data_IF_995811210747
#
_entry.id   IF_995811210747
#
_cell.length_a   1.000
_cell.length_b   1.000
_cell.length_c   1.000
_cell.angle_alpha   90.00
_cell.angle_beta   90.00
_cell.angle_gamma   90.00
#
_symmetry.space_group_name_H-M   'P 1'
#
loop_
_entity.id
_entity.type
_entity.pdbx_description
1 polymer ?
#
# COMPACT_ATOMS: atom_id res chain seq x y z
N UNK A 1 0.02 13.66 14.06
CA UNK A 1 -0.87 12.82 14.44
C UNK A 1 -0.48 11.05 14.20
N UNK A 2 -0.76 9.92 15.25
CA UNK A 2 -0.56 8.98 15.02
C UNK A 2 -1.79 8.16 14.44
N UNK A 3 -1.52 7.52 13.50
CA UNK A 3 -2.71 6.42 13.21
C UNK A 3 -2.53 4.71 13.88
N UNK A 4 -3.18 4.45 14.40
CA UNK A 4 -3.66 3.06 14.66
C UNK A 4 -3.46 2.11 13.27
N UNK A 5 -2.74 1.14 13.75
CA UNK A 5 -2.17 0.15 12.73
C UNK A 5 -3.48 -1.02 12.32
N UNK A 6 -3.96 -1.22 13.21
CA UNK A 6 -5.28 -2.43 13.46
C UNK A 6 -4.49 -3.26 14.44
N UNK A 7 -3.25 -4.04 14.49
CA UNK A 7 -2.39 -4.83 15.28
C UNK A 7 -2.53 -4.11 16.95
N UNK A 8 -2.75 -4.58 17.41
CA UNK A 8 -3.13 -4.11 18.86
C UNK A 8 -1.73 -4.32 19.41
N UNK A 9 -0.92 -5.20 19.70
CA UNK A 9 0.29 -5.17 20.08
C UNK A 9 1.30 -4.22 19.89
N UNK A 10 1.18 -3.91 18.18
CA UNK A 10 2.34 -3.43 17.32
C UNK A 10 1.68 -1.66 18.02
N UNK A 11 0.66 -1.29 17.63
CA UNK A 11 0.14 -0.19 18.34
C UNK A 11 0.80 -0.54 19.94
N UNK A 12 0.73 -0.57 20.63
CA UNK A 12 1.03 -0.68 21.81
C UNK A 12 2.80 -0.30 21.94
N UNK A 13 3.06 -1.31 21.70
CA UNK A 13 4.67 -0.94 21.07
C UNK A 13 5.09 0.73 20.68
N UNK A 14 4.34 0.79 20.28
CA UNK A 14 5.14 1.99 19.25
C UNK A 14 4.05 3.47 19.73
N UNK A 15 3.71 2.93 21.03
CA UNK A 15 2.50 4.29 21.67
C UNK A 15 1.75 4.81 20.76
N UNK A 16 1.09 3.85 19.87
CA UNK A 16 -0.62 4.36 19.65
C UNK A 16 -0.50 4.03 17.88
N UNK A 17 0.50 3.69 17.69
CA UNK A 17 0.65 3.86 15.82
C UNK A 17 1.66 4.10 15.25
N UNK A 18 1.61 4.40 13.49
CA UNK A 18 2.50 5.53 12.95
C UNK A 18 2.12 6.59 12.76
N UNK A 19 3.20 7.10 12.69
CA UNK A 19 2.62 9.14 12.99
C UNK A 19 2.45 9.41 11.27
N UNK A 20 1.97 10.15 11.14
CA UNK A 20 1.58 10.45 9.66
C UNK A 20 2.70 11.68 9.07
N UNK A 21 2.95 12.22 8.09
CA UNK A 21 4.01 12.87 7.83
C UNK A 21 5.69 12.17 7.31
N UNK A 22 5.21 10.49 7.20
CA UNK A 22 6.90 10.34 7.53
C UNK A 22 6.42 8.77 6.57
N UNK A 23 7.29 8.30 6.01
CA UNK A 23 7.65 7.03 5.31
C UNK A 23 7.98 6.03 5.79
N UNK A 24 7.04 4.94 6.27
CA UNK A 24 7.39 3.84 6.97
C UNK A 24 7.77 2.58 5.34
N UNK A 25 8.59 1.68 5.90
CA UNK A 25 9.53 0.66 5.14
C UNK A 25 9.27 -0.80 6.29
N UNK A 26 8.45 -1.27 5.30
CA UNK A 26 8.16 -2.91 5.97
C UNK A 26 8.74 -3.90 5.16
N UNK A 27 9.62 -4.68 5.98
CA UNK A 27 10.06 -5.51 4.87
C UNK A 27 10.23 -6.97 5.58
N UNK A 28 10.50 -8.41 4.80
CA UNK A 28 10.48 -9.19 5.32
C UNK A 28 10.21 -10.19 4.01
N UNK A 29 10.69 -11.74 4.34
CA UNK A 29 10.37 -12.93 3.22
C UNK A 29 9.41 -12.99 2.82
N UNK A 30 9.37 -13.42 1.76
CA UNK A 30 7.66 -14.08 1.16
C UNK A 30 7.13 -14.55 2.50
N UNK A 31 6.00 -14.40 1.68
CA UNK A 31 4.67 -15.25 2.70
C UNK A 31 4.83 -14.87 4.21
N UNK A 32 5.75 -13.68 4.71
CA UNK A 32 6.04 -13.42 6.18
C UNK A 32 4.54 -12.26 7.00
N UNK A 33 3.92 -11.89 5.83
CA UNK A 33 2.65 -11.08 6.58
C UNK A 33 2.28 -9.70 6.17
N UNK A 34 3.39 -9.02 5.45
CA UNK A 34 3.22 -8.32 4.77
C UNK A 34 2.34 -7.44 4.28
N UNK A 35 1.82 -8.39 3.50
CA UNK A 35 0.53 -8.17 2.78
C UNK A 35 -0.67 -7.58 3.99
N UNK A 36 -0.93 -8.98 4.86
CA UNK A 36 -1.78 -9.26 5.80
C UNK A 36 -1.92 -7.74 6.82
N UNK A 37 -0.66 -7.28 6.85
CA UNK A 37 -0.08 -6.03 7.69
C UNK A 37 -0.50 -5.12 6.89
N UNK A 38 -0.48 -4.70 5.57
CA UNK A 38 -0.85 -3.24 5.12
C UNK A 38 -2.36 -3.47 5.46
N UNK A 39 -3.28 -4.56 5.11
CA UNK A 39 -4.70 -5.32 5.36
C UNK A 39 -5.17 -4.47 6.33
N UNK A 40 -4.69 -4.87 7.33
CA UNK A 40 -4.95 -4.10 8.75
C UNK A 40 -4.95 -3.14 8.99
N UNK A 41 -4.34 -2.27 8.24
CA UNK A 41 -4.07 -0.94 8.33
C UNK A 41 -5.37 -0.50 7.85
N UNK A 42 -4.98 -1.01 6.54
CA UNK A 42 -6.46 0.16 5.88
C UNK A 42 -7.70 -0.45 6.63
N UNK A 43 -7.78 -1.88 6.98
CA UNK A 43 -9.37 -1.93 8.02
C UNK A 43 -9.24 -0.59 9.14
N UNK A 44 -8.46 -0.76 9.54
CA UNK A 44 -7.94 0.14 10.91
C UNK A 44 -8.80 1.63 10.38
N UNK A 45 -7.90 1.97 9.17
CA UNK A 45 -7.86 3.49 8.56
C UNK A 45 -9.98 3.58 8.26
N UNK A 46 -10.72 2.80 7.77
CA UNK A 46 -12.35 2.55 7.38
C UNK A 46 -12.75 2.80 9.16
N UNK A 47 -12.37 2.01 9.68
CA UNK A 47 -13.31 2.13 11.29
C UNK A 47 -13.19 3.17 11.43
N UNK A 48 -12.13 4.39 11.30
CA UNK A 48 -11.96 5.87 11.75
C UNK A 48 -12.80 6.72 10.70
N UNK A 49 -13.22 6.14 9.21
CA UNK A 49 -13.45 6.79 8.55
C UNK A 49 -12.59 7.77 7.66
N UNK A 50 -11.02 7.24 7.50
CA UNK A 50 -10.34 7.78 6.45
C UNK A 50 -9.94 6.83 5.36
N UNK A 51 -9.31 7.60 4.77
CA UNK A 51 -9.17 7.16 2.99
C UNK A 51 -8.29 6.34 3.24
N UNK A 52 -7.71 5.07 2.42
CA UNK A 52 -6.13 4.93 1.53
C UNK A 52 -6.53 4.59 0.00
N UNK A 53 -5.00 4.47 -0.11
CA UNK A 53 -4.52 4.71 -1.65
C UNK A 53 -3.95 3.36 -1.63
N UNK A 54 -4.24 2.23 -1.75
CA UNK A 54 -3.78 1.47 -2.15
C UNK A 54 -3.28 0.34 -3.40
N UNK A 55 -1.96 0.76 -3.73
CA UNK A 55 -0.93 0.60 -5.07
C UNK A 55 -0.63 -1.45 -4.63
N UNK A 56 -1.28 -2.28 -5.44
CA UNK A 56 -1.63 -3.36 -5.52
C UNK A 56 -0.32 -3.44 -6.66
N UNK A 57 1.07 -4.18 -6.55
CA UNK A 57 1.63 -4.88 -7.54
C UNK A 57 1.99 -6.22 -7.40
N UNK A 58 1.08 -6.61 -6.19
CA UNK A 58 1.31 -7.93 -5.95
C UNK A 58 -0.24 -8.65 -6.83
N UNK A 59 0.19 -10.07 -8.12
CA UNK A 59 -0.86 -10.13 -8.55
C UNK A 59 -2.44 -10.50 -8.19
N UNK A 60 -2.71 -11.09 -6.63
CA UNK A 60 -4.08 -11.08 -6.26
C UNK A 60 -4.32 -9.96 -5.81
N UNK A 61 -6.06 -10.34 -6.22
CA UNK A 61 -6.85 -9.05 -5.44
C UNK A 61 -6.69 -8.96 -4.02
N UNK A 62 -6.95 -7.89 -3.48
CA UNK A 62 -6.68 -7.77 -2.08
C UNK A 62 -8.19 -7.65 -1.11
N UNK A 63 -9.13 -7.69 -2.46
CA UNK A 63 -10.39 -6.98 -1.80
C UNK A 63 -11.53 -8.47 -0.99
N UNK A 64 -11.15 -9.79 -1.33
CA UNK A 64 -11.76 -10.66 -0.61
C UNK A 64 -11.26 -10.53 0.71
N UNK A 65 -9.89 -10.68 0.83
CA UNK A 65 -9.15 -10.06 2.46
C UNK A 65 -9.45 -9.27 3.29
N UNK A 66 -9.58 -7.96 2.43
CA UNK A 66 -10.34 -6.80 3.31
C UNK A 66 -11.48 -6.78 3.34
N UNK A 67 -12.64 -7.37 2.74
CA UNK A 67 -14.02 -7.87 3.55
C UNK A 67 -13.92 -8.47 4.71
N UNK A 68 -12.62 -9.22 4.74
CA UNK A 68 -13.17 -10.28 5.96
C UNK A 68 -12.27 -9.09 6.85
N UNK A 69 -11.19 -8.53 6.97
CA UNK A 69 -11.09 -7.59 7.80
C UNK A 69 -11.93 -7.05 8.28
N UNK A 70 -12.34 -5.73 7.45
CA UNK A 70 -13.39 -4.93 7.89
C UNK A 70 -14.76 -5.61 8.59
N UNK A 71 -14.95 -6.36 8.09
CA UNK A 71 -16.45 -7.16 8.14
C UNK A 71 -17.56 -6.76 7.64
N UNK A 72 -16.90 -6.17 6.30
CA UNK A 72 -18.36 -5.24 5.66
C UNK A 72 -17.66 -5.66 3.68
N UNK A 73 -18.84 -5.31 3.36
CA UNK A 73 -18.58 -5.77 1.87
C UNK A 73 -18.10 -4.10 0.79
N UNK A 74 -17.18 -4.42 0.24
CA UNK A 74 -16.25 -3.64 -0.51
C UNK A 74 -17.10 -2.44 -0.77
N UNK A 75 -18.19 -3.06 -1.63
CA UNK A 75 -19.02 -2.03 -2.20
C UNK A 75 -19.28 -0.27 -0.90
N UNK A 76 -19.52 -0.95 0.51
CA UNK A 76 -19.53 0.12 1.54
C UNK A 76 -18.11 0.85 2.05
N UNK A 77 -17.39 0.47 1.41
CA UNK A 77 -16.16 0.77 1.71
C UNK A 77 -15.11 1.60 0.73
N UNK A 78 -15.73 1.43 -0.49
CA UNK A 78 -15.25 1.86 -1.81
C UNK A 78 -14.97 3.46 -2.00
N UNK A 79 -15.63 4.24 -0.97
CA UNK A 79 -15.57 5.81 -1.14
C UNK A 79 -14.39 5.40 -0.43
N UNK A 80 -13.82 4.45 0.15
CA UNK A 80 -12.54 5.01 1.30
C UNK A 80 -11.55 4.54 1.09
N UNK A 81 -11.20 3.41 0.20
CA UNK A 81 -10.42 2.49 -0.16
C UNK A 81 -10.28 2.55 -2.20
N UNK A 82 -9.07 2.90 -2.92
CA UNK A 82 -8.59 3.46 -3.76
C UNK A 82 -7.82 1.87 -4.26
N UNK A 83 -8.25 1.46 -4.99
CA UNK A 83 -7.50 0.06 -5.21
C UNK A 83 -6.87 0.17 -6.72
N UNK A 84 -5.11 0.62 -6.96
CA UNK A 84 -4.59 1.12 -8.15
C UNK A 84 -3.82 -0.16 -8.51
N UNK A 85 -3.84 -0.89 -9.46
CA UNK A 85 -2.89 -2.23 -9.88
C UNK A 85 -2.06 -1.62 -11.41
N UNK A 86 -0.71 -1.77 -11.13
CA UNK A 86 0.00 -1.40 -11.91
C UNK A 86 0.18 -2.07 -12.90
N UNK A 87 0.48 -2.27 -14.07
CA UNK A 87 0.98 -3.64 -14.93
C UNK A 87 2.36 -4.12 -14.79
N UNK A 88 2.99 -2.76 -14.97
CA UNK A 88 4.37 -2.66 -14.79
C UNK A 88 5.13 -1.62 -14.28
N UNK A 89 6.24 -1.29 -14.17
CA UNK A 89 7.30 -0.50 -13.29
C UNK A 89 6.88 0.89 -13.61
N UNK A 90 7.07 1.12 -15.16
CA UNK A 90 6.37 2.41 -15.88
C UNK A 90 5.40 2.68 -15.07
N UNK A 91 4.38 1.86 -15.11
CA UNK A 91 3.27 2.34 -15.50
C UNK A 91 2.71 2.80 -13.55
N UNK A 92 3.60 1.75 -12.67
CA UNK A 92 3.56 1.76 -11.14
C UNK A 92 4.24 3.43 -10.55
N UNK A 93 5.48 3.84 -11.80
CA UNK A 93 5.94 4.93 -11.75
C UNK A 93 5.06 6.12 -11.63
N UNK A 94 4.56 5.97 -12.87
CA UNK A 94 3.40 6.77 -13.11
C UNK A 94 2.12 7.19 -12.15
N UNK A 95 1.68 6.48 -11.46
CA UNK A 95 0.80 6.02 -10.06
C UNK A 95 1.48 6.81 -9.07
N UNK A 96 2.94 6.36 -9.06
CA UNK A 96 3.28 7.59 -7.63
C UNK A 96 3.42 8.83 -8.17
N UNK A 97 3.43 9.29 -9.51
CA UNK A 97 4.06 10.75 -9.85
C UNK A 97 2.70 11.29 -9.51
N UNK A 98 1.50 10.63 -10.05
CA UNK A 98 0.48 11.03 -10.15
C UNK A 98 -0.62 10.93 -8.88
N UNK A 99 0.40 10.62 -7.72
CA UNK A 99 -0.93 10.02 -6.66
C UNK A 99 -1.70 11.12 -6.46
N UNK A 100 -1.47 12.44 -6.24
CA UNK A 100 -1.89 13.81 -5.78
C UNK A 100 -3.63 13.09 -6.55
N UNK A 101 -3.70 12.58 -7.51
CA UNK A 101 -4.82 12.62 -8.08
C UNK A 101 -5.94 11.94 -7.60
N UNK A 102 -5.30 10.92 -6.42
CA UNK A 102 -6.12 9.65 -5.97
C UNK A 102 -6.67 10.12 -4.30
N UNK A 103 -5.82 10.73 -3.81
CA UNK A 103 -5.71 11.07 -2.95
C UNK A 103 -6.78 12.00 -2.16
N UNK A 104 -7.72 11.79 -1.56
CA UNK A 104 -8.59 12.77 -1.20
C UNK A 104 -8.99 13.73 -0.06
N UNK A 105 -9.48 14.47 0.42
CA UNK A 105 -9.62 15.38 1.96
C UNK A 105 -9.20 14.41 3.33
N UNK A 106 -10.36 13.27 3.17
CA UNK A 106 -10.13 12.40 4.19
C UNK A 106 -8.96 11.20 4.32
N UNK A 107 -7.92 11.28 2.96
CA UNK A 107 -6.93 10.20 2.80
C UNK A 107 -5.80 10.41 3.84
N UNK A 108 -5.66 9.36 4.72
CA UNK A 108 -4.60 9.30 5.65
C UNK A 108 -3.42 8.03 5.15
N UNK A 109 -3.57 7.34 4.18
CA UNK A 109 -2.83 6.16 3.94
C UNK A 109 -2.56 6.09 2.64
N UNK A 110 -1.35 5.57 2.00
CA UNK A 110 -1.00 5.13 1.02
C UNK A 110 -0.37 4.40 1.15
N UNK A 111 -0.56 3.46 0.60
CA UNK A 111 0.00 1.48 0.37
C UNK A 111 0.89 1.02 -0.99
N UNK A 112 1.99 0.91 -0.48
CA UNK A 112 2.72 0.22 -2.21
C UNK A 112 3.26 -0.80 -1.56
N UNK A 113 2.40 -2.23 -2.45
CA UNK A 113 2.24 -3.58 -2.16
C UNK A 113 2.74 -4.24 -3.47
N UNK A 114 4.11 -4.28 -3.83
CA UNK A 114 4.67 -4.10 -3.43
C UNK A 114 5.74 -3.04 -4.18
N UNK A 115 6.87 -2.38 -3.68
CA UNK A 115 7.52 -1.15 -4.58
C UNK A 115 8.25 -1.97 -5.34
N UNK A 116 9.19 -3.14 -5.02
CA UNK A 116 9.97 -4.09 -5.77
C UNK A 116 9.90 -4.88 -6.66
N UNK A 117 8.34 -5.58 -6.77
CA UNK A 117 8.11 -6.45 -7.55
C UNK A 117 8.24 -6.24 -9.18
N UNK A 118 7.82 -5.17 -9.48
CA UNK A 118 7.46 -5.12 -11.16
C UNK A 118 9.29 -4.65 -11.58
N UNK A 119 9.96 -4.27 -10.35
CA UNK A 119 11.61 -3.77 -10.86
C UNK A 119 12.10 -4.95 -10.79
N UNK A 120 12.08 -6.30 -10.19
CA UNK A 120 12.56 -7.22 -10.05
C UNK A 120 11.92 -8.22 -11.80
N UNK A 121 10.94 -7.79 -11.99
CA UNK A 121 10.60 -8.29 -13.12
C UNK A 121 11.24 -7.77 -14.24
N UNK A 122 11.07 -6.73 -14.35
CA UNK A 122 11.92 -5.71 -15.39
C UNK A 122 13.61 -5.70 -15.25
N UNK A 123 14.06 -6.24 -14.23
CA UNK A 123 15.69 -6.05 -14.14
C UNK A 123 16.08 -7.71 -15.43
N UNK A 124 14.92 -8.33 -15.57
CA UNK A 124 14.48 -9.46 -16.62
C UNK A 124 14.93 -9.02 -18.22
N UNK A 125 15.31 -7.70 -18.58
CA UNK A 125 15.44 -7.27 -19.47
C UNK A 125 16.75 -5.99 -19.67
N UNK A 126 17.43 -7.32 -19.87
CA UNK A 126 19.25 -6.79 -19.58
C UNK A 126 19.46 -5.15 -20.01
N UNK A 127 19.04 -4.69 -20.89
CA UNK A 127 18.54 -3.52 -21.87
C UNK A 127 18.46 -2.33 -21.03
N UNK A 128 17.56 -2.52 -20.13
CA UNK A 128 16.90 -1.50 -19.42
C UNK A 128 17.18 -1.59 -17.61
N UNK A 129 18.46 -2.67 -17.97
CA UNK A 129 18.59 -2.29 -16.08
C UNK A 129 18.93 -1.03 -15.58
N UNK A 130 19.98 -0.12 -16.03
CA UNK A 130 20.78 0.92 -15.09
C UNK A 130 19.27 1.74 -15.48
N UNK A 131 18.69 2.06 -16.32
CA UNK A 131 17.23 2.74 -16.35
C UNK A 131 16.55 2.24 -15.07
N UNK A 132 15.83 1.48 -15.11
CA UNK A 132 15.02 0.71 -13.87
C UNK A 132 15.80 1.04 -13.01
N UNK A 133 17.05 0.74 -13.07
CA UNK A 133 17.61 1.03 -11.38
C UNK A 133 17.36 2.47 -11.11
N UNK A 134 17.65 3.59 -11.88
CA UNK A 134 17.34 4.93 -11.58
C UNK A 134 16.18 5.51 -11.10
N UNK A 135 14.87 4.71 -11.72
CA UNK A 135 13.41 5.10 -11.57
C UNK A 135 13.19 4.13 -9.96
N UNK A 136 13.35 3.01 -9.68
CA UNK A 136 13.34 2.69 -8.77
C UNK A 136 13.54 3.46 -7.31
N UNK A 137 14.74 4.09 -7.57
CA UNK A 137 15.49 4.86 -6.37
C UNK A 137 15.02 6.44 -6.61
N UNK A 138 14.11 6.78 -7.63
CA UNK A 138 13.11 8.02 -7.84
C UNK A 138 11.94 7.77 -7.01
N UNK A 139 11.27 6.55 -7.37
CA UNK A 139 10.65 6.41 -6.72
C UNK A 139 9.89 6.30 -5.23
#
# INVERSE_FOLDING_TARGET
MILPTGVSLLDRIMNGGLSTGIFTHVYGEAASGKTTFGLQFVGAMCRQGYGTVYINSEGASPLERLEQMTERKFKDIQALVKILRPRDFSEQGILIDDIDLYILRDTRLVIVDTLTKHYRLALEDKKTNYSNHRELNRQ
#
